data_IF_231060079260
#
_entry.id   IF_231060079260
#
_cell.length_a   1.000
_cell.length_b   1.000
_cell.length_c   1.000
_cell.angle_alpha   90.00
_cell.angle_beta   90.00
_cell.angle_gamma   90.00
#
_symmetry.space_group_name_H-M   'P 1'
#
loop_
_entity.id
_entity.type
_entity.pdbx_description
1 polymer ?
#
# COMPACT_ATOMS: atom_id res chain seq x y z
N UNK A 1 -33.69 -11.86 13.73
CA UNK A 1 -32.76 -12.73 14.33
C UNK A 1 -31.63 -12.79 13.40
N UNK A 2 -31.72 -13.23 12.32
CA UNK A 2 -30.31 -13.31 10.94
C UNK A 2 -29.72 -12.13 11.42
N UNK A 3 -30.06 -10.81 11.63
CA UNK A 3 -28.79 -9.35 11.16
C UNK A 3 -28.37 -9.23 12.56
N UNK A 4 -28.73 -9.52 13.88
CA UNK A 4 -27.97 -9.64 14.90
C UNK A 4 -27.23 -10.51 15.25
N UNK A 5 -27.23 -11.65 14.30
CA UNK A 5 -25.95 -12.81 14.89
C UNK A 5 -25.30 -12.20 13.57
N UNK A 6 -25.60 -12.08 12.39
CA UNK A 6 -24.55 -11.63 11.43
C UNK A 6 -23.71 -10.65 11.49
N UNK A 7 -24.53 -9.52 12.47
CA UNK A 7 -23.78 -8.45 13.07
C UNK A 7 -22.72 -8.82 14.39
N UNK A 8 -23.12 -9.32 15.06
CA UNK A 8 -22.46 -9.77 16.33
C UNK A 8 -20.99 -11.15 15.47
N UNK A 9 -21.01 -12.09 14.73
CA UNK A 9 -20.38 -12.60 14.17
C UNK A 9 -19.26 -11.49 13.58
N UNK A 10 -19.81 -10.98 12.63
CA UNK A 10 -18.73 -9.73 11.85
C UNK A 10 -18.21 -8.80 12.90
N UNK A 11 -18.99 -8.36 13.92
CA UNK A 11 -18.32 -7.62 14.99
C UNK A 11 -17.51 -8.03 15.82
N UNK A 12 -17.06 -9.52 15.87
CA UNK A 12 -16.76 -10.42 17.09
C UNK A 12 -15.00 -10.44 15.80
N UNK A 13 -15.14 -10.64 14.56
CA UNK A 13 -14.26 -11.29 13.61
C UNK A 13 -13.58 -9.34 13.25
N UNK A 14 -14.35 -8.66 13.11
CA UNK A 14 -13.99 -7.61 12.70
C UNK A 14 -12.99 -6.45 13.61
N UNK A 15 -13.78 -6.64 15.32
CA UNK A 15 -12.80 -6.01 16.07
C UNK A 15 -11.23 -5.98 16.16
N UNK A 16 -11.40 -7.44 16.53
CA UNK A 16 -9.82 -8.17 16.73
C UNK A 16 -8.78 -7.89 15.33
N UNK A 17 -9.69 -7.88 14.03
CA UNK A 17 -8.50 -7.76 12.90
C UNK A 17 -8.11 -6.79 12.70
N UNK A 18 -9.60 -5.46 12.97
CA UNK A 18 -8.93 -4.05 13.11
C UNK A 18 -8.08 -3.38 13.89
N UNK A 19 -8.31 -3.63 15.71
CA UNK A 19 -7.22 -3.74 16.38
C UNK A 19 -5.55 -4.26 16.17
N UNK A 20 -5.81 -5.23 15.37
CA UNK A 20 -4.68 -5.93 15.42
C UNK A 20 -3.61 -4.94 14.19
N UNK A 21 -4.38 -4.76 13.52
CA UNK A 21 -4.10 -3.83 11.82
C UNK A 21 -3.80 -2.39 12.42
N UNK A 22 -4.24 -1.73 13.51
CA UNK A 22 -4.09 -0.81 14.26
C UNK A 22 -2.80 -0.48 14.95
N UNK A 23 -2.43 -1.62 15.97
CA UNK A 23 -1.61 -1.80 16.82
C UNK A 23 -0.16 -2.14 15.90
N UNK A 24 0.03 -3.09 14.74
CA UNK A 24 0.90 -3.03 13.85
C UNK A 24 1.59 -1.95 13.42
N UNK A 25 0.37 -0.52 12.83
CA UNK A 25 0.63 0.07 12.24
C UNK A 25 1.50 1.47 13.27
N UNK A 26 0.80 1.16 14.31
CA UNK A 26 1.62 1.96 15.25
C UNK A 26 2.65 1.60 15.88
N UNK A 27 3.59 0.28 16.32
CA UNK A 27 4.15 -0.10 16.17
C UNK A 27 5.53 0.39 15.03
N UNK A 28 4.96 0.36 14.31
CA UNK A 28 5.60 0.18 13.17
C UNK A 28 6.19 1.57 12.50
N UNK A 29 5.36 2.07 13.36
CA UNK A 29 5.70 4.24 13.18
C UNK A 29 6.30 4.57 14.60
N UNK A 30 6.00 3.95 15.72
CA UNK A 30 7.05 4.34 16.72
C UNK A 30 8.37 3.93 16.23
N UNK A 31 8.86 2.61 15.82
CA UNK A 31 10.30 1.66 15.71
C UNK A 31 10.52 2.78 14.61
N UNK A 32 10.32 3.45 13.75
CA UNK A 32 10.69 4.30 12.25
C UNK A 32 11.52 6.06 13.33
N UNK A 33 9.97 6.51 13.62
CA UNK A 33 10.83 7.33 14.62
C UNK A 33 11.78 7.26 15.99
N UNK A 34 11.85 6.16 16.27
CA UNK A 34 12.70 5.93 17.44
C UNK A 34 14.49 5.59 16.48
N UNK A 35 14.12 5.54 15.01
CA UNK A 35 15.17 5.03 14.29
C UNK A 35 15.82 6.40 13.69
N UNK A 36 15.01 7.60 13.76
CA UNK A 36 15.35 8.60 12.92
C UNK A 36 15.83 9.92 13.92
N UNK A 37 15.02 9.75 15.48
CA UNK A 37 15.87 10.20 16.69
C UNK A 37 17.27 9.93 16.67
N UNK A 38 17.31 8.64 17.05
CA UNK A 38 18.88 8.13 17.13
C UNK A 38 19.64 8.24 15.93
N UNK A 39 19.40 8.59 14.46
CA UNK A 39 20.25 8.58 13.20
C UNK A 39 20.65 10.44 13.15
N UNK A 40 19.72 10.70 14.19
CA UNK A 40 20.02 12.57 13.74
C UNK A 40 21.00 13.09 15.09
N UNK A 41 21.84 14.22 14.67
CA UNK A 41 22.93 14.56 15.34
C UNK A 41 22.53 15.34 16.57
N UNK A 42 23.17 15.37 17.74
CA UNK A 42 22.42 16.19 18.35
C UNK A 42 22.24 17.71 18.18
N UNK A 43 23.32 18.38 17.56
CA UNK A 43 23.37 19.44 16.83
C UNK A 43 22.54 20.35 15.97
N UNK A 44 22.20 19.59 15.01
CA UNK A 44 21.63 19.81 14.24
C UNK A 44 20.11 19.15 13.54
N UNK A 45 20.16 18.19 14.64
CA UNK A 45 19.06 16.86 14.79
C UNK A 45 17.30 17.24 14.86
N UNK A 46 16.88 18.65 15.18
CA UNK A 46 15.82 19.27 14.82
C UNK A 46 15.43 19.45 13.79
N UNK A 47 16.48 19.62 12.07
CA UNK A 47 16.47 19.70 11.10
C UNK A 47 16.39 17.99 10.14
N UNK A 48 17.15 17.65 10.63
CA UNK A 48 16.99 15.91 9.90
C UNK A 48 16.03 15.36 10.76
N UNK A 49 15.47 15.43 11.88
CA UNK A 49 14.15 15.00 12.56
C UNK A 49 12.86 15.39 11.58
N UNK A 50 12.99 16.81 11.30
CA UNK A 50 12.03 17.42 10.34
C UNK A 50 12.03 16.36 8.82
N UNK A 51 13.04 16.84 8.63
CA UNK A 51 13.07 16.29 7.01
C UNK A 51 12.66 15.04 6.85
N UNK A 52 13.57 14.20 7.72
CA UNK A 52 12.96 12.90 7.62
C UNK A 52 11.09 12.16 8.00
N UNK A 53 10.80 13.16 8.47
CA UNK A 53 9.06 12.95 8.80
C UNK A 53 8.47 13.79 7.68
N UNK A 54 9.37 14.89 6.64
CA UNK A 54 8.40 14.72 5.59
C UNK A 54 8.74 14.27 4.45
N UNK A 55 9.96 13.30 4.65
CA UNK A 55 10.08 12.29 3.60
C UNK A 55 8.93 10.94 4.20
N UNK A 56 8.93 10.84 5.67
CA UNK A 56 7.85 9.66 5.68
C UNK A 56 6.43 10.35 5.28
N UNK A 57 5.98 11.17 5.46
CA UNK A 57 5.14 11.66 4.88
C UNK A 57 4.54 11.35 3.34
N UNK A 58 5.46 11.69 2.94
CA UNK A 58 5.29 12.23 1.18
C UNK A 58 5.58 10.46 1.06
N UNK A 59 6.89 9.71 1.53
CA UNK A 59 6.61 8.22 1.23
C UNK A 59 5.27 7.62 1.17
N UNK A 60 4.98 7.63 2.36
CA UNK A 60 3.64 7.41 2.38
C UNK A 60 1.88 7.78 1.61
N UNK A 61 2.09 9.08 1.27
CA UNK A 61 1.20 9.09 0.49
C UNK A 61 1.20 8.72 -0.93
N UNK A 62 2.71 9.29 -1.82
CA UNK A 62 3.11 8.59 -2.89
C UNK A 62 2.99 7.25 -2.79
N UNK A 63 3.55 6.54 -2.42
CA UNK A 63 3.17 4.85 -2.84
C UNK A 63 1.78 4.68 -2.45
N UNK A 64 0.65 5.12 -1.77
CA UNK A 64 -0.76 5.12 -2.16
C UNK A 64 -1.19 5.83 -3.94
N UNK A 65 -0.54 6.54 -3.92
CA UNK A 65 -1.09 7.40 -5.10
C UNK A 65 -0.02 6.31 -6.18
N UNK A 66 0.65 6.03 -5.98
CA UNK A 66 1.52 4.96 -7.58
C UNK A 66 0.68 3.59 -7.38
N UNK A 67 -0.12 3.34 -6.30
CA UNK A 67 -0.76 1.51 -6.08
C UNK A 67 -2.18 2.06 -6.77
N UNK A 68 -2.76 3.24 -6.78
CA UNK A 68 -3.95 3.29 -7.20
C UNK A 68 -3.57 3.54 -8.88
N UNK A 69 -2.53 4.49 -9.48
CA UNK A 69 -2.44 4.81 -10.74
C UNK A 69 -1.52 3.01 -11.28
N UNK A 70 -1.36 2.03 -11.00
CA UNK A 70 -0.70 0.85 -10.88
C UNK A 70 -2.16 0.05 -11.21
N UNK A 71 -2.90 0.04 -10.38
CA UNK A 71 -4.46 -1.31 -10.33
C UNK A 71 -5.35 -0.59 -11.35
N UNK A 72 -5.15 0.76 -11.83
CA UNK A 72 -6.10 1.26 -13.18
C UNK A 72 -5.40 0.40 -14.57
N UNK A 73 -4.17 0.56 -14.61
CA UNK A 73 -3.26 -0.03 -15.91
C UNK A 73 -3.43 -1.18 -16.16
N UNK A 74 -3.37 -2.32 -14.49
CA UNK A 74 -3.20 -3.71 -14.67
C UNK A 74 -4.51 -4.44 -14.78
N UNK A 75 -5.89 -3.50 -14.41
CA UNK A 75 -7.02 -4.14 -14.81
C UNK A 75 -7.86 -4.39 -15.90
N UNK A 76 -8.01 -5.46 -16.72
CA UNK A 76 -8.37 -6.33 -17.52
C UNK A 76 -10.24 -6.49 -16.99
N UNK A 77 -10.91 -5.84 -18.64
CA UNK A 77 -12.25 -5.77 -18.71
C UNK A 77 -12.54 -6.13 -20.09
N UNK A 78 -13.24 -6.64 -19.93
CA UNK A 78 -14.18 -7.23 -21.65
C UNK A 78 -15.53 -6.78 -21.73
N UNK A 79 -16.02 -6.56 -22.72
CA UNK A 79 -17.38 -6.24 -23.39
C UNK A 79 -17.71 -7.59 -23.40
N UNK A 80 -19.43 -8.15 -23.14
CA UNK A 80 -19.93 -8.77 -23.25
C UNK A 80 -21.26 -8.81 -23.73
N UNK A 81 -21.50 -9.13 -25.05
CA UNK A 81 -23.01 -9.32 -25.11
C UNK A 81 -23.51 -8.30 -26.37
N UNK A 82 -22.28 -7.38 -27.12
CA UNK A 82 -21.69 -6.36 -28.35
C UNK A 82 -21.43 -7.42 -28.97
N UNK A 83 -22.35 -6.41 -30.45
CA UNK A 83 -21.89 -7.22 -31.78
C UNK A 83 -20.49 -6.85 -32.20
N UNK A 84 -19.48 -6.47 -31.67
CA UNK A 84 -17.78 -6.63 -32.01
C UNK A 84 -17.38 -7.52 -31.23
N UNK A 85 -16.44 -8.91 -31.60
CA UNK A 85 -16.06 -9.20 -30.18
C UNK A 85 -14.51 -8.85 -30.32
N UNK A 86 -14.05 -8.46 -29.04
CA UNK A 86 -12.74 -8.02 -28.67
C UNK A 86 -12.78 -6.83 -27.76
N UNK A 87 -13.77 -5.67 -27.95
CA UNK A 87 -14.18 -4.64 -27.14
C UNK A 87 -13.56 -4.32 -26.00
N UNK A 88 -12.36 -3.95 -25.31
CA UNK A 88 -12.39 -3.90 -23.65
C UNK A 88 -13.24 -2.64 -23.53
N UNK A 89 -13.06 -2.59 -21.79
CA UNK A 89 -13.72 -1.40 -21.48
C UNK A 89 -12.78 -0.89 -20.27
N UNK A 90 -11.37 -0.36 -20.62
CA UNK A 90 -10.38 0.23 -20.10
C UNK A 90 -10.82 1.72 -19.71
N UNK A 91 -11.36 2.13 -20.81
CA UNK A 91 -11.25 3.58 -20.63
C UNK A 91 -13.35 3.79 -20.94
N UNK A 92 -13.20 5.17 -19.83
CA UNK A 92 -15.08 5.63 -20.26
C UNK A 92 -15.41 5.60 -21.55
N UNK A 93 -14.52 6.11 -22.52
CA UNK A 93 -15.17 5.92 -23.66
C UNK A 93 -15.32 4.88 -24.65
N UNK A 94 -14.10 3.77 -24.21
CA UNK A 94 -14.51 2.32 -24.87
C UNK A 94 -15.63 1.75 -23.66
N UNK A 95 -16.09 2.12 -22.58
CA UNK A 95 -16.74 1.56 -21.48
C UNK A 95 -18.63 1.98 -22.55
N UNK A 96 -18.09 3.09 -23.04
CA UNK A 96 -20.14 3.55 -23.81
C UNK A 96 -19.65 3.15 -25.04
N UNK A 97 -18.75 3.08 -25.71
CA UNK A 97 -18.85 2.54 -26.99
C UNK A 97 -19.40 0.80 -26.83
N UNK A 98 -19.10 -0.11 -25.92
CA UNK A 98 -19.67 -1.08 -25.11
C UNK A 98 -20.83 -0.91 -25.22
N UNK A 99 -21.48 -0.02 -24.55
CA UNK A 99 -22.77 0.15 -23.98
C UNK A 99 -23.50 0.63 -25.02
N UNK A 100 -23.27 1.08 -26.30
CA UNK A 100 -24.10 1.59 -27.01
C UNK A 100 -23.86 0.10 -28.41
N UNK A 101 -23.60 -0.32 -28.39
CA UNK A 101 -23.07 -1.57 -28.97
C UNK A 101 -24.11 -2.68 -28.53
N UNK A 102 -24.52 -2.47 -27.74
CA UNK A 102 -25.97 -3.35 -26.23
C UNK A 102 -25.09 -4.47 -25.86
N UNK A 103 -23.78 -4.50 -25.16
CA UNK A 103 -22.98 -5.05 -24.46
C UNK A 103 -23.46 -4.68 -22.71
N UNK A 104 -22.66 -5.77 -22.14
CA UNK A 104 -22.86 -5.10 -20.75
C UNK A 104 -20.60 -5.32 -20.68
N UNK A 105 -20.31 -4.62 -20.18
CA UNK A 105 -18.62 -4.33 -19.54
C UNK A 105 -18.30 -5.09 -18.23
N UNK A 106 -17.96 -6.31 -18.43
CA UNK A 106 -17.32 -7.19 -17.23
C UNK A 106 -15.83 -7.63 -17.06
N UNK A 107 -15.54 -7.40 -15.75
CA UNK A 107 -14.34 -7.63 -15.33
C UNK A 107 -13.92 -8.80 -15.19
N UNK A 108 -13.12 -9.08 -16.00
CA UNK A 108 -12.84 -10.45 -16.14
C UNK A 108 -11.43 -10.68 -14.82
N UNK A 109 -10.72 -9.71 -15.18
CA UNK A 109 -9.28 -10.07 -13.81
C UNK A 109 -9.53 -8.66 -13.03
N UNK A 110 -9.64 -8.18 -11.85
CA UNK A 110 -9.28 -7.35 -11.14
C UNK A 110 -7.76 -6.86 -10.78
N UNK A 111 -7.38 -5.91 -11.33
CA UNK A 111 -5.82 -5.23 -11.18
C UNK A 111 -5.89 -5.56 -10.18
N UNK A 112 -6.48 -5.53 -9.03
CA UNK A 112 -6.25 -5.28 -7.24
C UNK A 112 -5.52 -6.56 -6.64
N UNK A 113 -6.08 -7.88 -7.20
CA UNK A 113 -5.58 -8.93 -6.90
C UNK A 113 -4.11 -9.27 -7.28
N UNK A 114 -4.08 -8.67 -9.07
CA UNK A 114 -2.48 -8.67 -9.19
C UNK A 114 -1.81 -8.18 -8.87
N UNK A 115 -1.71 -6.77 -8.78
CA UNK A 115 -1.66 -5.50 -8.20
C UNK A 115 -0.72 -6.09 -6.30
N UNK A 116 -1.45 -6.81 -5.72
CA UNK A 116 -1.62 -7.45 -3.91
C UNK A 116 -0.18 -8.02 -4.33
N UNK A 117 -0.31 -9.50 -5.16
CA UNK A 117 0.46 -10.36 -5.31
C UNK A 117 1.88 -9.86 -5.69
N UNK A 118 2.11 -8.73 -6.40
CA UNK A 118 3.39 -8.24 -6.84
C UNK A 118 3.46 -6.98 -5.85
N UNK A 119 3.24 -6.51 -5.13
CA UNK A 119 3.81 -5.62 -3.74
C UNK A 119 4.09 -6.40 -3.18
N UNK A 120 3.46 -7.40 -2.36
CA UNK A 120 4.32 -8.45 -1.77
C UNK A 120 5.08 -9.21 -1.84
N UNK A 121 5.67 -9.42 -3.20
CA UNK A 121 6.58 -9.62 -3.80
C UNK A 121 7.88 -9.14 -3.87
N UNK A 122 7.51 -7.90 -4.13
CA UNK A 122 8.46 -6.59 -4.07
C UNK A 122 8.70 -6.34 -2.67
N UNK A 123 7.79 -6.64 -1.70
CA UNK A 123 8.24 -6.22 -0.07
C UNK A 123 9.00 -7.23 0.28
N UNK A 124 9.12 -8.61 0.12
CA UNK A 124 9.73 -9.67 0.13
C UNK A 124 11.10 -9.22 0.20
N UNK A 125 10.93 -9.14 -1.60
CA UNK A 125 12.74 -8.76 -1.54
C UNK A 125 13.61 -7.46 -1.16
N UNK A 126 12.68 -6.80 -0.83
CA UNK A 126 13.27 -5.54 -0.57
C UNK A 126 13.48 -5.79 0.84
N UNK A 127 12.81 -6.39 1.97
CA UNK A 127 13.04 -6.57 3.00
C UNK A 127 14.29 -7.92 3.17
N UNK A 128 14.69 -9.00 2.72
CA UNK A 128 15.38 -9.41 2.08
C UNK A 128 16.77 -8.75 2.26
N UNK A 129 17.04 -7.98 1.25
CA UNK A 129 17.97 -6.87 0.21
C UNK A 129 18.45 -5.97 1.77
N UNK A 130 17.51 -5.03 1.80
CA UNK A 130 17.89 -3.94 2.73
C UNK A 130 17.85 -4.02 4.02
N UNK A 131 16.91 -5.27 4.50
CA UNK A 131 16.62 -5.83 5.88
C UNK A 131 17.75 -6.06 6.92
N UNK A 132 18.96 -6.75 5.64
CA UNK A 132 20.04 -6.99 6.64
C UNK A 132 21.18 -5.75 7.09
N UNK A 133 20.91 -4.85 5.81
CA UNK A 133 21.47 -3.57 5.83
C UNK A 133 20.99 -2.20 7.14
N UNK A 134 19.57 -2.63 7.22
CA UNK A 134 19.22 -2.09 8.47
C UNK A 134 19.38 -2.60 9.96
N UNK A 135 19.20 -3.36 9.62
CA UNK A 135 19.97 -4.53 10.81
C UNK A 135 21.20 -4.02 11.44
N UNK A 136 22.05 -3.86 10.28
CA UNK A 136 23.42 -3.40 10.52
C UNK A 136 23.78 -1.69 11.19
N UNK A 137 22.63 -1.06 10.20
CA UNK A 137 22.54 -0.12 10.73
C UNK A 137 22.33 0.49 12.12
N UNK A 138 21.22 -0.11 12.50
CA UNK A 138 20.30 -0.08 13.59
C UNK A 138 21.57 -0.83 14.65
N UNK A 139 22.63 -1.78 14.70
CA UNK A 139 23.71 -2.09 15.92
C UNK A 139 24.24 -1.14 15.76
N UNK A 140 24.87 -0.49 15.25
CA UNK A 140 25.90 0.96 14.97
C UNK A 140 25.68 1.44 16.48
N UNK A 141 26.86 1.94 17.42
CA UNK A 141 27.23 2.78 18.34
C UNK A 141 26.68 4.18 17.85
N UNK A 142 25.80 4.80 18.68
CA UNK A 142 25.50 5.91 18.60
C UNK A 142 26.75 7.46 18.27
N UNK A 143 27.98 6.94 18.75
CA UNK A 143 29.27 7.55 18.22
C UNK A 143 29.08 7.74 16.70
N UNK A 144 29.11 6.75 15.47
CA UNK A 144 29.43 6.37 14.45
C UNK A 144 28.43 7.90 13.55
N UNK A 145 27.27 8.11 14.26
CA UNK A 145 25.86 8.94 13.84
C UNK A 145 26.33 10.34 13.94
N UNK A 146 27.08 10.38 15.19
CA UNK A 146 27.44 11.85 15.84
C UNK A 146 28.65 12.51 15.40
N UNK A 147 28.90 13.68 14.50
CA UNK A 147 30.42 14.24 14.68
C UNK A 147 30.71 14.39 16.09
N UNK A 148 32.34 14.31 15.86
CA UNK A 148 32.79 14.74 17.10
C UNK A 148 32.96 16.12 17.43
#
# INVERSE_FOLDING_TARGET
MRANRVCFTNCVICFPSLLYRQVTLYCMFVSIMAFHARISDPRVGGTYLTLLNTLTNLGGNWCQTLALWLVDGLTWTSCVGASIPGLHCSSKTSAKDCTNAGGVCQTLIDGYYVESIVCVVIGILWLRWKGQQTRALQDLPESVWRYQ
#
